data_IF_391651299179
#
_entry.id   IF_391651299179
#
_cell.length_a   1.000
_cell.length_b   1.000
_cell.length_c   1.000
_cell.angle_alpha   90.00
_cell.angle_beta   90.00
_cell.angle_gamma   90.00
#
_symmetry.space_group_name_H-M   'P 1'
#
loop_
_entity.id
_entity.type
_entity.pdbx_description
1 polymer ?
#
# COMPACT_ATOMS: atom_id res chain seq x y z
N UNK A 1 17.76 -37.75 -57.20
CA UNK A 1 18.33 -37.67 -56.10
C UNK A 1 18.76 -36.81 -55.19
N UNK A 2 17.61 -35.85 -54.35
CA UNK A 2 18.30 -34.50 -54.40
C UNK A 2 18.45 -34.65 -52.79
N UNK A 3 19.82 -35.14 -51.57
CA UNK A 3 20.12 -34.59 -50.72
C UNK A 3 19.73 -33.37 -49.86
N UNK A 4 18.53 -33.50 -48.79
CA UNK A 4 18.43 -32.03 -48.19
C UNK A 4 18.93 -32.46 -46.99
N UNK A 5 19.96 -30.48 -46.88
CA UNK A 5 21.32 -30.95 -45.75
C UNK A 5 20.07 -29.90 -45.08
N UNK A 6 19.67 -30.81 -43.80
CA UNK A 6 19.17 -29.78 -42.88
C UNK A 6 19.89 -29.37 -41.69
N UNK A 7 20.31 -27.46 -42.02
CA UNK A 7 20.79 -26.96 -41.17
C UNK A 7 20.43 -26.57 -39.68
N UNK A 8 21.05 -27.26 -38.48
CA UNK A 8 20.37 -27.34 -37.21
C UNK A 8 20.91 -26.21 -36.66
N UNK A 9 19.78 -25.13 -36.45
CA UNK A 9 20.04 -24.22 -36.02
C UNK A 9 20.29 -24.08 -33.82
N UNK A 10 21.40 -24.05 -33.61
CA UNK A 10 21.81 -23.86 -32.41
C UNK A 10 20.91 -22.90 -31.63
N UNK A 11 20.17 -22.36 -31.56
CA UNK A 11 19.65 -21.31 -30.85
C UNK A 11 20.48 -21.23 -29.57
N UNK A 12 21.61 -20.93 -29.14
CA UNK A 12 22.44 -20.15 -27.80
C UNK A 12 21.26 -19.26 -27.19
N UNK A 13 20.19 -19.41 -26.83
CA UNK A 13 19.70 -18.82 -25.91
C UNK A 13 20.19 -18.22 -24.86
N UNK A 14 21.16 -16.76 -25.18
CA UNK A 14 21.80 -16.43 -23.67
C UNK A 14 20.53 -15.79 -22.73
N UNK A 15 20.69 -16.22 -21.74
CA UNK A 15 19.80 -16.26 -20.38
C UNK A 15 20.34 -14.74 -20.20
N UNK A 16 19.35 -14.12 -20.18
CA UNK A 16 19.80 -12.62 -19.24
C UNK A 16 19.40 -12.43 -17.63
N UNK A 17 20.65 -12.36 -16.99
CA UNK A 17 20.83 -12.01 -15.88
C UNK A 17 19.54 -11.47 -14.96
N UNK A 18 18.92 -11.85 -14.35
CA UNK A 18 17.25 -11.03 -13.85
C UNK A 18 17.76 -10.34 -13.01
N UNK A 19 17.94 -8.84 -12.79
CA UNK A 19 18.82 -7.62 -12.29
C UNK A 19 17.42 -8.34 -10.77
N UNK A 20 18.02 -8.50 -9.85
CA UNK A 20 17.28 -8.43 -8.79
C UNK A 20 16.46 -7.55 -8.21
N UNK A 21 14.83 -7.77 -8.22
CA UNK A 21 14.01 -6.65 -8.21
C UNK A 21 13.74 -6.22 -7.18
N UNK A 22 14.57 -5.04 -7.39
CA UNK A 22 14.49 -3.51 -6.22
C UNK A 22 12.97 -3.49 -5.49
N UNK A 23 13.32 -3.86 -4.18
CA UNK A 23 11.79 -3.60 -3.74
C UNK A 23 11.87 -2.14 -3.25
N UNK A 24 10.53 -1.55 -3.39
CA UNK A 24 10.51 -0.21 -3.19
C UNK A 24 10.36 0.34 -1.69
N UNK A 25 10.82 1.43 -1.36
CA UNK A 25 10.85 2.08 -0.10
C UNK A 25 9.11 2.60 -0.14
N UNK A 26 8.17 2.06 1.03
CA UNK A 26 6.94 2.56 1.44
C UNK A 26 7.13 3.49 2.00
N UNK A 27 6.05 4.89 2.07
CA UNK A 27 5.82 5.71 3.04
C UNK A 27 4.60 5.89 3.30
N UNK A 28 3.84 5.80 4.50
CA UNK A 28 2.63 6.08 4.84
C UNK A 28 2.58 7.12 5.75
N UNK A 29 1.90 8.09 5.07
CA UNK A 29 1.63 9.51 5.61
C UNK A 29 0.43 9.63 5.94
N UNK A 30 -0.09 9.90 6.94
CA UNK A 30 -1.05 10.13 7.46
C UNK A 30 -1.96 11.49 7.66
N UNK A 31 -2.97 11.61 7.74
CA UNK A 31 -3.37 13.44 8.40
C UNK A 31 -4.65 13.12 9.19
N UNK A 32 -4.29 13.41 10.46
CA UNK A 32 -5.46 12.92 11.98
C UNK A 32 -6.38 14.44 11.49
N UNK A 33 -7.44 13.67 11.83
CA UNK A 33 -8.94 14.41 11.66
C UNK A 33 -9.51 15.41 10.16
N UNK A 34 -8.09 15.17 9.63
CA UNK A 34 -8.89 15.74 7.99
C UNK A 34 -10.22 14.98 7.95
N UNK A 35 -10.87 15.58 7.38
CA UNK A 35 -12.24 15.65 6.54
C UNK A 35 -11.97 15.23 5.21
N UNK A 36 -12.57 14.45 4.74
CA UNK A 36 -12.61 14.85 3.14
C UNK A 36 -12.58 15.41 2.01
N UNK A 37 -13.61 16.41 2.03
CA UNK A 37 -13.72 17.56 1.20
C UNK A 37 -12.77 18.75 1.72
N UNK A 38 -11.95 18.24 2.74
CA UNK A 38 -10.58 19.58 2.95
C UNK A 38 -9.60 19.27 2.33
N UNK A 39 -9.21 18.45 0.96
CA UNK A 39 -8.45 18.34 0.06
C UNK A 39 -8.65 19.34 -1.35
N UNK A 40 -7.86 19.91 -2.02
CA UNK A 40 -7.79 20.50 -3.59
C UNK A 40 -8.27 19.42 -4.41
N UNK A 41 -7.45 18.50 -4.41
CA UNK A 41 -7.71 16.97 -5.35
C UNK A 41 -8.91 16.74 -5.10
N UNK A 42 -9.81 16.86 -3.84
CA UNK A 42 -11.19 16.51 -4.05
C UNK A 42 -12.29 17.33 -4.15
N UNK A 43 -11.80 18.87 -4.75
CA UNK A 43 -12.97 19.77 -5.00
C UNK A 43 -12.83 20.96 -3.99
N UNK A 44 -11.87 20.93 -3.14
CA UNK A 44 -12.03 22.15 -1.78
C UNK A 44 -12.04 23.06 -2.65
N UNK A 45 -12.70 24.39 -2.34
CA UNK A 45 -12.96 25.60 -2.92
C UNK A 45 -11.97 26.91 -2.04
N UNK A 46 -11.44 26.24 -0.98
CA UNK A 46 -11.17 27.14 0.19
C UNK A 46 -9.82 26.87 1.07
N UNK A 47 -9.41 25.55 0.47
CA UNK A 47 -8.11 24.83 0.87
C UNK A 47 -7.36 24.46 -0.24
N UNK A 48 -6.52 24.95 -0.32
CA UNK A 48 -4.87 24.60 -1.57
C UNK A 48 -3.81 23.67 -0.50
N UNK A 49 -3.95 22.44 -0.87
CA UNK A 49 -3.25 21.37 -0.69
C UNK A 49 -2.23 20.45 -1.82
N UNK A 50 -1.16 21.88 -2.48
CA UNK A 50 -0.28 21.26 -3.74
C UNK A 50 0.29 20.44 -3.63
N UNK A 51 0.93 19.71 -2.39
CA UNK A 51 2.07 18.52 -1.96
C UNK A 51 1.21 17.43 -2.42
N UNK A 52 -0.43 17.39 -1.35
CA UNK A 52 -1.27 16.13 -1.96
C UNK A 52 -1.78 16.39 -3.21
N UNK A 53 -2.38 17.14 -3.56
CA UNK A 53 -2.56 17.39 -5.16
C UNK A 53 -1.64 16.41 -6.15
N UNK A 54 0.15 17.12 -5.86
CA UNK A 54 1.16 16.48 -7.08
C UNK A 54 0.86 14.84 -6.50
N UNK A 55 0.90 14.18 -5.37
CA UNK A 55 0.87 13.00 -5.26
C UNK A 55 -0.37 12.22 -5.90
N UNK A 56 -1.83 12.87 -5.62
CA UNK A 56 -2.97 12.50 -6.39
C UNK A 56 -3.19 12.25 -7.82
N UNK A 57 -2.67 13.36 -8.55
CA UNK A 57 -1.91 13.38 -9.85
C UNK A 57 -0.84 12.45 -10.52
N UNK A 58 -0.27 11.98 -9.76
CA UNK A 58 0.97 11.22 -10.17
C UNK A 58 0.82 9.61 -9.83
N UNK A 59 -0.27 9.52 -9.57
CA UNK A 59 -0.85 7.96 -8.66
C UNK A 59 -2.24 7.83 -8.85
N UNK A 60 -3.05 6.96 -7.87
CA UNK A 60 -4.09 6.58 -7.44
C UNK A 60 -4.94 7.39 -6.52
N UNK A 61 -5.72 8.50 -6.91
CA UNK A 61 -6.63 9.28 -5.93
C UNK A 61 -8.09 8.33 -5.96
N UNK A 62 -8.42 7.78 -4.99
CA UNK A 62 -9.89 6.87 -4.20
C UNK A 62 -11.01 7.84 -3.76
N UNK A 63 -12.04 8.16 -4.34
CA UNK A 63 -12.93 8.44 -4.52
C UNK A 63 -14.11 8.17 -3.32
N UNK A 64 -13.70 6.95 -3.06
CA UNK A 64 -14.56 5.82 -2.20
C UNK A 64 -13.27 5.47 -1.26
N UNK A 65 -13.08 5.80 -0.14
CA UNK A 65 -12.11 5.25 0.80
C UNK A 65 -12.76 5.54 2.33
N UNK A 66 -12.84 4.42 3.13
CA UNK A 66 -14.06 4.10 4.23
C UNK A 66 -12.86 3.75 5.64
N UNK A 67 -13.13 4.73 6.85
CA UNK A 67 -12.36 4.44 7.94
C UNK A 67 -13.15 3.24 8.43
N UNK A 68 -12.46 2.21 9.21
CA UNK A 68 -13.56 1.05 9.84
C UNK A 68 -14.28 1.51 10.63
N UNK A 69 -13.70 2.41 11.63
CA UNK A 69 -14.02 3.26 12.52
C UNK A 69 -13.93 4.78 12.73
N UNK A 70 -14.94 5.56 13.49
CA UNK A 70 -14.76 7.02 13.42
C UNK A 70 -13.86 7.40 14.50
N UNK A 71 -13.24 6.26 15.01
CA UNK A 71 -12.02 6.60 16.56
C UNK A 71 -10.78 6.64 16.03
N UNK A 72 -9.88 7.46 16.81
CA UNK A 72 -8.62 7.50 16.26
C UNK A 72 -7.56 5.98 16.48
N UNK A 73 -7.56 5.74 17.89
CA UNK A 73 -7.25 4.46 18.52
C UNK A 73 -7.61 3.10 17.45
N UNK A 74 -9.03 2.64 17.27
CA UNK A 74 -9.46 2.14 16.27
C UNK A 74 -9.44 1.79 15.14
N UNK A 75 -9.66 3.14 14.62
CA UNK A 75 -9.63 3.33 12.78
C UNK A 75 -7.64 2.84 12.87
N UNK A 76 -6.63 3.46 13.17
CA UNK A 76 -5.31 3.07 13.33
C UNK A 76 -4.76 1.51 13.68
N UNK A 77 -5.48 1.19 14.83
CA UNK A 77 -5.74 -0.38 14.91
C UNK A 77 -6.02 -1.44 13.42
N UNK A 78 -6.96 -0.69 12.93
CA UNK A 78 -7.68 -1.46 11.68
C UNK A 78 -6.67 -1.21 10.87
N UNK A 79 -5.93 -0.33 10.88
CA UNK A 79 -5.14 0.02 9.23
C UNK A 79 -3.65 -1.19 9.72
N UNK A 80 -3.15 -0.77 10.86
CA UNK A 80 -2.02 -1.20 11.73
C UNK A 80 -2.46 -2.81 11.28
N UNK A 81 -3.36 -3.56 11.50
CA UNK A 81 -3.87 -4.86 11.66
C UNK A 81 -4.23 -5.21 10.39
N UNK A 82 -4.74 -4.44 9.77
CA UNK A 82 -5.70 -4.96 8.49
C UNK A 82 -6.90 -5.54 8.56
N UNK A 83 -7.69 -5.81 9.86
CA UNK A 83 -8.58 -6.39 10.61
C UNK A 83 -9.83 -5.24 10.99
N UNK A 84 -10.99 -5.78 10.75
CA UNK A 84 -12.34 -4.85 11.64
C UNK A 84 -12.30 -4.62 13.04
N UNK A 85 -12.32 -3.31 13.45
CA UNK A 85 -12.37 -3.48 15.09
C UNK A 85 -12.79 -4.06 16.17
N UNK A 86 -13.91 -5.21 15.87
CA UNK A 86 -14.55 -6.03 16.25
C UNK A 86 -13.91 -7.35 16.61
N UNK A 87 -12.95 -7.33 15.59
CA UNK A 87 -11.35 -8.57 15.57
C UNK A 87 -10.11 -8.41 16.97
N UNK A 88 -10.41 -6.73 17.25
CA UNK A 88 -8.81 -6.22 17.14
C UNK A 88 -8.92 -5.93 19.01
N UNK A 89 -9.86 -7.11 19.33
CA UNK A 89 -10.12 -7.27 20.77
C UNK A 89 -9.76 -5.81 22.11
N UNK A 90 -9.34 -5.69 22.40
CA UNK A 90 -8.85 -3.88 23.19
C UNK A 90 -8.07 -3.27 22.78
N UNK A 91 -7.82 -3.31 21.27
CA UNK A 91 -7.25 -2.59 20.20
C UNK A 91 -8.55 -1.70 19.38
N UNK A 92 -9.29 -2.20 19.40
CA UNK A 92 -11.03 -2.32 18.95
C UNK A 92 -12.00 -0.98 19.45
N UNK A 93 -10.83 -0.36 20.38
CA UNK A 93 -11.30 0.91 21.13
C UNK A 93 -10.73 1.69 21.68
N UNK A 94 -11.26 3.06 22.30
CA UNK A 94 -10.20 4.30 22.79
C UNK A 94 -9.73 3.55 24.00
N UNK A 95 -8.57 4.57 24.34
CA UNK A 95 -8.04 4.33 25.28
C UNK A 95 -7.36 3.05 25.89
N UNK A 96 -7.07 1.91 25.33
CA UNK A 96 -6.83 0.46 25.10
C UNK A 96 -5.74 0.54 25.25
N UNK A 97 -4.97 -0.99 25.73
CA UNK A 97 -3.80 -1.21 25.64
C UNK A 97 -3.86 -1.88 24.25
N UNK A 98 -2.45 -1.88 23.67
CA UNK A 98 -2.18 -2.93 22.49
C UNK A 98 -1.83 -4.08 22.66
N UNK A 99 -2.88 -5.30 22.32
CA UNK A 99 -2.46 -6.78 22.84
C UNK A 99 -1.56 -7.25 22.11
N UNK A 100 -0.69 -7.24 21.40
CA UNK A 100 0.88 -7.23 21.42
C UNK A 100 0.86 -8.77 20.67
N UNK A 101 -0.29 -9.48 20.64
CA UNK A 101 -0.43 -10.72 20.02
C UNK A 101 -0.42 -11.35 18.31
N UNK A 102 -0.74 -10.21 17.86
CA UNK A 102 -1.27 -9.90 16.45
C UNK A 102 -0.39 -9.09 15.63
N UNK A 103 -0.09 -9.80 14.52
CA UNK A 103 1.00 -9.83 13.76
C UNK A 103 0.19 -8.36 12.98
N UNK A 104 1.40 -7.34 12.62
CA UNK A 104 1.47 -6.33 12.17
C UNK A 104 1.58 -5.84 10.38
N UNK A 105 1.34 -5.06 9.40
CA UNK A 105 1.57 -4.47 8.38
C UNK A 105 3.54 -4.38 8.21
N UNK A 106 4.03 -3.81 9.42
CA UNK A 106 5.54 -3.95 9.87
C UNK A 106 5.95 -4.89 9.81
N UNK A 107 5.43 -5.76 10.80
CA UNK A 107 6.28 -7.01 10.69
C UNK A 107 5.76 -7.65 9.66
N UNK A 108 5.23 -7.86 8.69
CA UNK A 108 5.37 -8.67 7.70
C UNK A 108 6.20 -7.60 6.90
N UNK A 109 6.45 -6.51 6.41
CA UNK A 109 7.19 -6.04 6.19
C UNK A 109 8.51 -6.32 6.13
N UNK A 110 8.96 -6.04 7.56
CA UNK A 110 10.10 -6.83 8.03
C UNK A 110 10.71 -8.17 7.84
N UNK A 111 10.09 -9.21 8.01
CA UNK A 111 10.11 -10.23 7.35
C UNK A 111 10.20 -10.42 5.91
N UNK A 112 9.89 -9.71 4.80
CA UNK A 112 9.76 -9.65 3.60
C UNK A 112 11.26 -8.83 3.69
N UNK A 113 11.81 -8.15 4.25
CA UNK A 113 13.08 -7.43 4.03
C UNK A 113 13.30 -6.33 3.07
#
# INVERSE_FOLDING_TARGET
MMAAVTLAFLAFGCAQPVEPERKPNILIAISDDQSYPHASAYGSTFIDTPAFDRIANNGILFSNAFVTSPGCAPSRASMVLGRYPWQNEHAGTHASAWPGTFVTFPDLLEEAG
#
